data_IF_806848042085
#
_entry.id   IF_806848042085
#
_cell.length_a   1.000
_cell.length_b   1.000
_cell.length_c   1.000
_cell.angle_alpha   90.00
_cell.angle_beta   90.00
_cell.angle_gamma   90.00
#
_symmetry.space_group_name_H-M   'P 1'
#
loop_
_entity.id
_entity.type
_entity.pdbx_description
1 polymer ?
#
# COMPACT_ATOMS: atom_id res chain seq x y z
N UNK A 1 -3.26 18.88 22.71
CA UNK A 1 -3.38 18.28 21.32
C UNK A 1 -2.00 17.55 21.17
N UNK A 2 -2.56 16.21 20.17
CA UNK A 2 -2.04 15.35 20.00
C UNK A 2 -1.50 15.51 18.62
N UNK A 3 0.08 15.63 18.29
CA UNK A 3 0.22 15.61 17.23
C UNK A 3 0.94 13.95 16.89
N UNK A 4 0.97 13.75 15.30
CA UNK A 4 2.17 12.68 14.74
C UNK A 4 2.87 12.94 13.85
N UNK A 5 4.08 13.33 14.06
CA UNK A 5 5.64 13.73 12.75
C UNK A 5 6.20 12.61 12.41
N UNK A 6 5.89 12.63 11.10
CA UNK A 6 5.83 11.46 10.14
C UNK A 6 8.19 11.51 10.86
N UNK A 7 8.31 12.37 10.67
CA UNK A 7 9.96 12.45 11.24
C UNK A 7 10.59 11.54 12.11
N UNK A 8 9.37 11.70 13.16
CA UNK A 8 9.80 11.14 14.54
C UNK A 8 8.97 9.67 14.33
N UNK A 9 8.65 9.03 13.36
CA UNK A 9 7.65 8.07 13.01
C UNK A 9 8.63 6.60 11.87
N UNK A 10 9.47 5.89 12.63
CA UNK A 10 10.35 5.28 12.06
C UNK A 10 9.43 4.45 11.03
N UNK A 11 8.59 3.67 11.59
CA UNK A 11 7.53 3.24 10.32
C UNK A 11 8.20 1.52 10.12
N UNK A 12 7.23 0.53 9.27
CA UNK A 12 8.25 -0.59 9.34
C UNK A 12 8.12 -0.50 7.74
N UNK A 13 9.30 -1.12 7.33
CA UNK A 13 10.17 -2.02 5.82
C UNK A 13 9.24 -3.01 5.43
N UNK A 14 8.37 -3.61 4.68
CA UNK A 14 7.79 -4.85 4.30
C UNK A 14 8.78 -5.54 3.11
N UNK A 15 8.50 -6.51 3.11
CA UNK A 15 9.34 -7.20 1.70
C UNK A 15 8.89 -6.75 -0.08
N UNK A 16 7.35 -5.94 -0.10
CA UNK A 16 7.20 -5.71 -0.98
C UNK A 16 8.35 -4.44 -1.02
N UNK A 17 9.02 -3.72 -0.90
CA UNK A 17 9.84 -2.58 -0.82
C UNK A 17 8.99 -1.53 -0.47
N UNK A 18 8.43 -1.59 0.52
CA UNK A 18 7.56 -0.41 0.90
C UNK A 18 8.03 -0.09 2.43
N UNK A 19 7.96 1.10 2.63
CA UNK A 19 7.81 1.54 4.22
C UNK A 19 6.56 2.26 4.40
N UNK A 20 5.93 1.78 5.51
CA UNK A 20 4.57 2.46 6.30
C UNK A 20 4.55 2.88 7.43
N UNK A 21 4.36 3.90 7.99
CA UNK A 21 4.03 4.86 9.10
C UNK A 21 2.68 5.21 9.44
N UNK A 22 2.13 4.61 10.09
CA UNK A 22 0.76 4.87 10.43
C UNK A 22 0.55 6.66 11.46
N UNK A 23 -0.15 7.83 10.72
CA UNK A 23 0.09 8.30 11.39
C UNK A 23 -1.84 8.95 12.49
N UNK A 24 -2.19 7.94 12.23
CA UNK A 24 -3.54 7.73 12.92
C UNK A 24 -4.21 5.95 12.75
N UNK A 25 -3.96 5.60 14.23
CA UNK A 25 -4.29 4.37 14.12
C UNK A 25 -2.66 3.16 14.52
N UNK A 26 -2.53 2.52 14.62
CA UNK A 26 -1.64 1.03 14.57
C UNK A 26 -0.69 1.74 16.23
N UNK A 27 0.83 2.33 15.66
CA UNK A 27 1.60 2.48 16.78
C UNK A 27 1.73 3.71 16.57
N UNK A 28 0.82 4.75 15.99
CA UNK A 28 0.63 5.95 15.66
C UNK A 28 0.41 6.48 17.39
N UNK A 29 0.91 8.33 17.58
CA UNK A 29 0.28 8.71 18.76
C UNK A 29 -1.35 8.99 18.94
N UNK A 30 -1.97 8.94 17.81
CA UNK A 30 -2.98 9.74 17.48
C UNK A 30 -4.04 8.62 17.57
N UNK A 31 -5.02 8.32 18.44
CA UNK A 31 -5.93 7.00 18.22
C UNK A 31 -7.25 7.34 18.35
N UNK A 32 -7.81 6.75 17.52
CA UNK A 32 -9.52 7.56 16.87
C UNK A 32 -10.06 5.84 16.53
N UNK A 33 -11.01 5.78 16.27
CA UNK A 33 -12.52 4.64 16.30
C UNK A 33 -12.69 4.74 15.23
N UNK A 34 -12.86 5.72 14.17
CA UNK A 34 -13.57 5.66 12.66
C UNK A 34 -13.13 5.38 11.56
N UNK A 35 -11.15 5.50 12.05
CA UNK A 35 -10.30 5.16 10.43
C UNK A 35 -9.06 5.36 10.71
N UNK A 36 -8.18 4.91 10.04
CA UNK A 36 -6.59 4.60 10.28
C UNK A 36 -6.04 5.40 9.28
N UNK A 37 -5.44 5.99 9.63
CA UNK A 37 -4.61 6.77 8.09
C UNK A 37 -2.87 6.89 8.31
N UNK A 38 -2.31 6.51 7.24
CA UNK A 38 -0.93 6.41 7.48
C UNK A 38 -0.13 6.68 5.81
N UNK A 39 1.07 6.93 5.92
CA UNK A 39 2.07 7.63 4.62
C UNK A 39 2.96 6.42 4.51
N UNK A 40 2.74 6.58 3.15
CA UNK A 40 4.02 5.20 2.38
C UNK A 40 4.20 5.46 1.15
N UNK A 41 5.69 4.85 1.33
CA UNK A 41 6.45 4.96 0.48
C UNK A 41 7.16 3.45 -0.17
N UNK A 42 6.74 4.06 -1.22
CA UNK A 42 7.44 3.18 -2.52
C UNK A 42 8.23 2.85 -3.36
N UNK A 43 9.29 1.90 -3.15
CA UNK A 43 10.47 2.69 -3.44
C UNK A 43 10.35 2.07 -5.09
N UNK A 44 11.37 3.12 -5.85
CA UNK A 44 11.50 3.16 -7.55
C UNK A 44 11.17 1.01 -7.78
N UNK A 45 10.62 1.04 -9.54
CA UNK A 45 11.11 0.07 -10.07
C UNK A 45 10.04 -0.90 -9.39
N UNK A 46 9.28 -1.02 -8.83
CA UNK A 46 8.33 -2.11 -7.62
C UNK A 46 8.00 -2.19 -6.95
N UNK A 47 8.52 -1.18 -6.03
CA UNK A 47 7.65 -0.86 -4.86
C UNK A 47 5.94 -1.04 -4.88
N UNK A 48 5.91 -1.54 -3.59
CA UNK A 48 4.11 -2.12 -3.93
C UNK A 48 3.92 -2.38 -2.72
N UNK A 49 1.99 -2.20 -2.51
CA UNK A 49 1.49 -2.70 -1.67
C UNK A 49 0.55 -3.83 -3.01
N UNK A 50 1.17 -4.86 -1.97
CA UNK A 50 0.74 -6.05 -2.78
C UNK A 50 -0.76 -6.53 -2.68
N UNK A 51 -1.20 -7.59 -3.93
CA UNK A 51 -2.08 -7.47 -4.33
C UNK A 51 -3.10 -8.38 -2.71
N UNK A 52 -4.26 -7.73 -2.30
CA UNK A 52 -4.87 -7.76 -1.57
C UNK A 52 -6.13 -7.53 -1.53
N UNK A 53 -6.77 -8.13 -0.19
CA UNK A 53 -8.25 -7.33 0.19
C UNK A 53 -8.52 -7.59 1.22
N UNK A 54 -9.78 -6.21 2.22
CA UNK A 54 -9.58 -6.12 3.33
C UNK A 54 -11.26 -5.81 3.41
N UNK A 55 -11.97 -5.92 4.58
CA UNK A 55 -13.11 -5.19 5.12
C UNK A 55 -13.47 -4.26 4.51
N UNK A 56 -12.66 -3.30 5.23
CA UNK A 56 -12.15 -1.83 5.11
C UNK A 56 -12.78 -1.18 4.02
N UNK A 57 -13.01 0.29 3.81
CA UNK A 57 -13.52 0.93 2.48
C UNK A 57 -11.98 1.59 2.80
N UNK A 58 -11.07 2.12 1.73
CA UNK A 58 -10.04 2.70 1.61
C UNK A 58 -10.33 3.82 0.17
N UNK A 59 -8.92 4.72 0.80
CA UNK A 59 -8.84 5.65 -0.32
C UNK A 59 -7.60 5.89 -0.13
N UNK A 60 -6.90 5.44 -1.66
CA UNK A 60 -5.52 6.07 -1.71
C UNK A 60 -5.36 7.88 -2.78
N UNK A 61 -4.19 8.27 -1.43
CA UNK A 61 -3.97 9.79 -2.45
C UNK A 61 -2.36 9.29 -2.69
N UNK A 62 -2.21 9.77 -4.26
CA UNK A 62 -0.94 10.17 -4.50
C UNK A 62 -0.24 11.31 -4.21
N UNK A 63 0.68 11.45 -3.35
CA UNK A 63 1.64 12.46 -3.37
C UNK A 63 2.35 12.86 -4.00
N UNK A 64 3.12 11.80 -4.40
CA UNK A 64 4.50 12.08 -5.58
C UNK A 64 4.70 11.03 -5.85
N UNK A 65 4.87 11.02 -7.65
CA UNK A 65 5.60 10.40 -8.32
C UNK A 65 3.81 9.07 -9.05
N UNK A 66 4.53 8.38 -10.06
CA UNK A 66 3.93 7.75 -10.90
C UNK A 66 3.28 6.27 -10.54
N UNK A 67 2.87 5.02 -10.95
CA UNK A 67 2.65 4.10 -11.12
C UNK A 67 1.33 3.38 -11.31
N UNK A 68 0.64 2.40 -11.46
CA UNK A 68 0.23 1.35 -11.63
C UNK A 68 -0.47 1.04 -10.86
N UNK A 69 -2.33 1.52 -10.81
CA UNK A 69 -3.02 0.64 -9.30
C UNK A 69 -4.08 -0.48 -10.60
N UNK A 70 -4.19 -1.27 -9.77
CA UNK A 70 -4.57 -2.58 -10.05
C UNK A 70 -6.15 -2.29 -9.44
N UNK A 71 -7.45 -2.95 -9.68
CA UNK A 71 -8.29 -3.12 -8.31
C UNK A 71 -9.52 -3.94 -9.79
N UNK A 72 -9.57 -5.33 -8.69
CA UNK A 72 -10.11 -5.94 -9.55
C UNK A 72 -9.34 -6.83 -11.26
N UNK A 73 -10.75 -6.66 -11.27
CA UNK A 73 -9.92 -6.45 -13.17
C UNK A 73 -9.19 -5.48 -14.09
N UNK A 74 -9.68 -4.21 -13.49
CA UNK A 74 -9.42 -2.94 -13.97
C UNK A 74 -7.53 -3.08 -13.57
N UNK A 75 -7.47 -2.14 -14.40
CA UNK A 75 -5.69 -1.81 -14.46
C UNK A 75 -5.91 -0.12 -15.12
N UNK A 76 -4.99 0.80 -14.33
CA UNK A 76 -4.65 1.87 -15.07
C UNK A 76 -3.46 2.79 -14.16
N UNK A 77 -3.32 3.47 -14.96
CA UNK A 77 -1.79 4.47 -14.70
C UNK A 77 -2.50 5.38 -14.03
N UNK A 78 -1.42 5.91 -12.35
CA UNK A 78 -1.79 6.66 -11.52
C UNK A 78 -1.10 7.36 -11.55
N UNK A 79 -0.97 8.76 -10.99
CA UNK A 79 0.20 9.47 -10.35
C UNK A 79 0.13 10.86 -9.54
N UNK A 80 0.99 11.45 -9.10
CA UNK A 80 0.78 12.45 -8.25
C UNK A 80 -0.91 13.50 -8.54
N UNK A 81 -1.25 13.55 -7.32
CA UNK A 81 -2.59 14.56 -6.90
C UNK A 81 -3.99 13.79 -7.17
N UNK A 82 -3.71 12.18 -7.33
CA UNK A 82 -5.29 11.67 -8.21
C UNK A 82 -5.56 10.58 -6.26
N UNK A 83 -6.35 10.49 -6.67
CA UNK A 83 -7.43 9.26 -5.24
C UNK A 83 -7.79 7.99 -6.25
N UNK A 84 -7.63 6.97 -5.35
CA UNK A 84 -8.33 5.98 -5.54
C UNK A 84 -9.12 5.59 -4.38
N UNK A 85 -10.43 4.93 -4.78
CA UNK A 85 -11.78 4.91 -3.89
C UNK A 85 -11.88 3.28 -4.13
N UNK A 86 -11.00 2.44 -3.32
CA UNK A 86 -11.18 0.84 -2.58
C UNK A 86 -12.03 0.40 -2.57
N UNK A 87 -13.03 0.33 -2.48
CA UNK A 87 -14.41 -0.45 -1.98
C UNK A 87 -14.57 -1.93 -0.78
N UNK A 88 -14.73 -2.20 -0.23
CA UNK A 88 -15.10 -3.20 0.89
C UNK A 88 -14.70 -4.41 -0.09
N UNK A 89 -13.82 -5.40 0.31
CA UNK A 89 -13.38 -6.85 -0.61
C UNK A 89 -13.07 -6.38 -1.50
N UNK A 90 -13.03 -5.30 -2.23
CA UNK A 90 -12.19 -5.56 -3.34
C UNK A 90 -10.68 -5.67 -3.27
N UNK A 91 -10.40 -6.98 -4.09
CA UNK A 91 -8.48 -7.03 -4.47
C UNK A 91 -8.20 -5.92 -5.20
N UNK A 92 -7.13 -5.51 -4.46
CA UNK A 92 -6.42 -4.52 -5.27
C UNK A 92 -4.93 -4.64 -5.50
N UNK A 93 -4.12 -3.63 -5.91
CA UNK A 93 -2.70 -3.40 -5.78
C UNK A 93 -2.32 -2.28 -6.51
N UNK A 94 -1.23 -1.57 -5.82
CA UNK A 94 -0.23 -0.83 -6.27
C UNK A 94 0.63 -0.61 -6.37
N UNK A 95 1.27 -0.35 -7.52
CA UNK A 95 3.09 -0.80 -8.25
C UNK A 95 3.38 0.98 -8.52
N UNK A 96 4.33 1.21 -7.36
CA UNK A 96 5.65 1.95 -8.29
C UNK A 96 6.24 1.63 -9.51
N UNK A 97 6.08 2.23 -10.99
CA UNK A 97 6.74 1.95 -12.08
C UNK A 97 7.63 2.99 -12.29
N UNK A 98 7.91 4.32 -11.43
CA UNK A 98 8.53 5.19 -11.80
C UNK A 98 9.62 4.77 -11.72
N UNK A 99 10.70 5.92 -12.19
CA UNK A 99 11.93 5.89 -11.43
C UNK A 99 12.42 6.64 -9.64
N UNK A 100 11.63 7.44 -8.86
CA UNK A 100 11.82 7.66 -8.13
C UNK A 100 11.04 6.98 -6.96
N UNK A 101 11.05 7.35 -5.66
CA UNK A 101 10.11 7.11 -4.36
C UNK A 101 9.02 7.13 -5.43
N UNK A 102 7.96 6.84 -4.62
CA UNK A 102 6.43 7.37 -4.93
C UNK A 102 5.85 7.23 -3.48
N UNK A 103 5.03 8.51 -2.87
CA UNK A 103 4.46 8.84 -1.94
C UNK A 103 3.30 8.82 -1.96
N UNK A 104 2.54 7.37 -1.07
CA UNK A 104 1.16 7.80 -1.13
C UNK A 104 0.32 8.16 1.06
N UNK A 105 -0.43 8.67 0.81
CA UNK A 105 -1.68 8.55 1.99
C UNK A 105 -2.60 7.67 1.80
N UNK A 106 -2.94 6.15 2.67
CA UNK A 106 -4.05 5.66 2.83
C UNK A 106 -4.80 6.27 3.95
N UNK A 107 -6.15 6.62 3.62
CA UNK A 107 -7.01 6.48 4.60
C UNK A 107 -8.28 5.00 4.71
N UNK A 108 -8.56 4.46 5.63
CA UNK A 108 -9.39 3.14 6.02
C UNK A 108 -10.32 3.45 6.97
N UNK A 109 -11.39 2.69 6.90
CA UNK A 109 -12.60 2.90 7.92
C UNK A 109 -13.06 1.75 7.62
N UNK A 110 -13.92 1.03 8.74
CA UNK A 110 -13.40 1.62 10.18
C UNK A 110 -12.40 1.19 10.39
N UNK A 111 -11.45 2.35 11.68
CA UNK A 111 -10.29 1.55 12.20
C UNK A 111 -10.34 0.18 12.48
N UNK A 112 -8.81 -0.37 12.60
CA UNK A 112 -8.61 -1.70 13.11
C UNK A 112 -7.36 -1.93 12.26
N UNK A 113 -7.21 -3.35 12.45
CA UNK A 113 -5.98 -3.95 11.81
C UNK A 113 -6.18 -4.84 10.52
N UNK A 114 -5.46 -4.67 9.38
CA UNK A 114 -5.70 -5.30 7.82
C UNK A 114 -4.71 -6.14 8.14
N UNK A 115 -5.15 -7.60 7.80
CA UNK A 115 -4.42 -8.84 7.85
C UNK A 115 -3.37 -8.92 6.74
N UNK A 116 -3.60 -8.39 5.72
CA UNK A 116 -2.67 -8.10 4.61
C UNK A 116 -0.94 -7.76 5.01
N UNK A 117 -0.82 -6.69 5.78
CA UNK A 117 0.40 -6.50 6.74
C UNK A 117 1.14 -8.00 7.43
N UNK A 118 0.22 -8.63 7.71
CA UNK A 118 0.75 -10.13 8.68
C UNK A 118 1.07 -10.83 7.34
N UNK A 119 -0.12 -11.36 6.21
CA UNK A 119 0.11 -11.95 5.32
C UNK A 119 1.46 -11.70 4.37
N UNK A 120 1.85 -10.54 4.35
CA UNK A 120 3.04 -10.06 3.39
C UNK A 120 4.70 -10.47 4.06
N UNK A 121 4.17 -10.37 5.40
CA UNK A 121 5.18 -10.54 6.22
C UNK A 121 5.67 -11.86 6.51
N UNK A 122 4.59 -13.03 6.57
CA UNK A 122 4.55 -14.61 6.73
C UNK A 122 4.83 -14.95 5.01
N UNK A 123 4.79 -13.83 3.84
CA UNK A 123 4.64 -14.91 2.79
C UNK A 123 3.15 -15.32 2.13
N UNK A 124 2.34 -15.19 2.61
CA UNK A 124 1.30 -15.97 2.58
C UNK A 124 -0.26 -15.04 1.19
N UNK A 125 0.78 -14.05 0.83
CA UNK A 125 -0.36 -12.84 0.18
C UNK A 125 -0.22 -13.96 -1.44
N UNK A 126 -1.34 -13.45 -2.15
CA UNK A 126 -1.33 -14.42 -3.57
C UNK A 126 -0.27 -13.89 -4.01
N UNK A 127 0.04 -14.68 -4.85
CA UNK A 127 1.08 -14.61 -6.08
C UNK A 127 1.07 -14.01 -6.96
N UNK A 128 1.94 -12.94 -7.62
CA UNK A 128 1.99 -11.89 -8.43
C UNK A 128 1.96 -13.16 -10.14
N UNK A 129 1.37 -13.03 -10.98
CA UNK A 129 0.98 -13.60 -11.95
C UNK A 129 0.00 -15.22 -12.09
N UNK A 130 -0.48 -15.28 -10.81
CA UNK A 130 -1.55 -16.69 -10.96
C UNK A 130 -2.47 -15.94 -10.18
N UNK A 131 -2.77 -15.42 -8.71
CA UNK A 131 -3.74 -15.08 -8.07
C UNK A 131 -3.72 -14.02 -7.98
N UNK A 132 -2.83 -13.10 -8.47
CA UNK A 132 -2.98 -11.54 -8.73
C UNK A 132 -2.53 -10.78 -10.16
N UNK A 133 -2.79 -9.79 -10.35
CA UNK A 133 -2.49 -9.34 -11.80
C UNK A 133 -0.95 -9.72 -12.01
N UNK A 134 -0.25 -9.51 -13.24
CA UNK A 134 1.07 -9.60 -13.61
C UNK A 134 1.41 -8.20 -13.23
N UNK A 135 2.71 -8.35 -13.18
CA UNK A 135 3.35 -6.92 -12.72
C UNK A 135 3.64 -6.30 -14.03
N UNK A 136 3.67 -4.60 -13.84
CA UNK A 136 4.02 -3.66 -15.21
C UNK A 136 5.26 -4.44 -15.25
N UNK A 137 5.81 -4.02 -16.80
CA UNK A 137 6.91 -4.11 -16.96
C UNK A 137 8.27 -3.14 -16.23
N UNK A 138 9.35 -3.86 -16.06
CA UNK A 138 10.12 -3.49 -15.02
C UNK A 138 9.97 -3.31 -13.67
N UNK A 139 8.76 -4.09 -13.01
CA UNK A 139 8.19 -3.97 -11.40
C UNK A 139 9.26 -5.26 -11.28
N UNK A 140 9.57 -5.42 -10.24
CA UNK A 140 9.94 -6.48 -9.31
C UNK A 140 8.61 -7.34 -8.75
N UNK A 141 9.22 -8.60 -8.83
CA UNK A 141 8.00 -9.70 -8.40
C UNK A 141 8.12 -9.35 -6.60
N UNK A 142 7.68 -9.56 -5.99
CA UNK A 142 7.12 -8.95 -4.43
C UNK A 142 8.04 -9.86 -3.35
N UNK A 143 7.35 -10.02 -2.55
CA UNK A 143 7.10 -11.04 -1.65
C UNK A 143 6.73 -12.22 -1.54
N UNK A 144 6.46 -12.65 -2.77
CA UNK A 144 5.99 -14.06 -3.44
C UNK A 144 6.98 -14.98 -3.96
N UNK A 145 7.79 -14.39 -4.82
CA UNK A 145 8.97 -15.05 -5.23
C UNK A 145 10.35 -14.61 -5.05
N UNK A 146 11.02 -15.61 -4.71
CA UNK A 146 12.43 -15.36 -4.53
C UNK A 146 12.93 -14.99 -5.99
N UNK A 147 13.53 -14.15 -6.83
CA UNK A 147 14.56 -14.33 -7.50
C UNK A 147 15.19 -15.82 -7.46
N UNK A 148 15.39 -16.38 -8.97
CA UNK A 148 15.98 -17.48 -8.87
C UNK A 148 17.75 -17.33 -9.16
#
# INVERSE_FOLDING_TARGET
MTIADIAAIPGRVYPARRRTRNLVGGASPIQVTGFCMGHVTLEPRGGQVPWHDHDNEEVYFIVQGDGEFCLGAERRSIAAGQAVHVPQRAFHQLTNTGETPMIMLYVYAPAGDVAHWRQELDGTLPRAGREAPLLPAGAWPQCTEKPA
#
